data_IF_782618917909
#
_entry.id   IF_782618917909
#
_cell.length_a   1.000
_cell.length_b   1.000
_cell.length_c   1.000
_cell.angle_alpha   90.00
_cell.angle_beta   90.00
_cell.angle_gamma   90.00
#
_symmetry.space_group_name_H-M   'P 1'
#
loop_
_entity.id
_entity.type
_entity.pdbx_description
1 polymer ?
#
# COMPACT_ATOMS: atom_id res chain seq x y z
N UNK A 1 -40.58 -27.58 -59.80
CA UNK A 1 -41.69 -26.49 -59.47
C UNK A 1 -42.20 -25.96 -57.99
N UNK A 2 -41.97 -24.70 -58.21
CA UNK A 2 -42.38 -23.75 -56.88
C UNK A 2 -43.40 -24.53 -55.99
N UNK A 3 -43.78 -23.84 -54.68
CA UNK A 3 -44.05 -22.31 -54.61
C UNK A 3 -43.75 -22.22 -53.01
N UNK A 4 -43.27 -21.28 -52.80
CA UNK A 4 -43.99 -20.14 -50.77
C UNK A 4 -43.51 -20.96 -49.38
N UNK A 5 -42.97 -19.93 -48.45
CA UNK A 5 -43.25 -18.97 -48.66
C UNK A 5 -43.03 -17.89 -47.31
N UNK A 6 -42.48 -17.28 -47.09
CA UNK A 6 -42.53 -15.99 -46.10
C UNK A 6 -42.57 -16.07 -44.58
N UNK A 7 -41.94 -15.85 -43.89
CA UNK A 7 -42.28 -15.49 -42.01
C UNK A 7 -40.91 -15.00 -41.26
N UNK A 8 -40.76 -13.39 -41.46
CA UNK A 8 -39.57 -12.62 -40.37
C UNK A 8 -39.96 -12.39 -39.36
N UNK A 9 -39.00 -12.44 -38.61
CA UNK A 9 -39.63 -12.04 -37.10
C UNK A 9 -38.36 -11.63 -36.47
N UNK A 10 -37.45 -10.62 -35.98
CA UNK A 10 -36.24 -10.40 -35.23
C UNK A 10 -36.33 -11.02 -33.71
N UNK A 11 -35.59 -11.67 -33.08
CA UNK A 11 -36.25 -12.15 -32.04
C UNK A 11 -34.90 -11.13 -31.19
N UNK A 12 -35.34 -10.50 -30.87
CA UNK A 12 -35.61 -9.77 -28.95
C UNK A 12 -33.81 -10.28 -28.58
N UNK A 13 -33.48 -8.71 -28.81
CA UNK A 13 -32.09 -8.41 -27.68
C UNK A 13 -32.80 -8.19 -26.40
N UNK A 14 -32.12 -9.15 -25.82
CA UNK A 14 -32.49 -9.27 -24.16
C UNK A 14 -30.89 -8.87 -24.02
N UNK A 15 -31.18 -7.13 -23.72
CA UNK A 15 -29.78 -7.03 -23.04
C UNK A 15 -30.20 -7.14 -21.55
N UNK A 16 -29.26 -8.57 -21.25
CA UNK A 16 -28.80 -8.78 -19.85
C UNK A 16 -27.99 -7.46 -19.16
N UNK A 17 -29.39 -6.74 -18.23
CA UNK A 17 -28.57 -6.13 -17.04
C UNK A 17 -27.96 -7.37 -16.09
N UNK A 18 -26.30 -6.69 -16.77
CA UNK A 18 -25.62 -7.22 -15.74
C UNK A 18 -25.23 -6.77 -14.57
N UNK A 19 -26.19 -8.04 -14.00
CA UNK A 19 -25.82 -7.55 -12.39
C UNK A 19 -25.04 -7.81 -11.58
N UNK A 20 -24.00 -6.31 -11.66
CA UNK A 20 -22.72 -6.67 -10.91
C UNK A 20 -22.75 -7.50 -9.74
N UNK A 21 -21.43 -8.42 -9.80
CA UNK A 21 -21.20 -9.32 -8.38
C UNK A 21 -21.26 -8.42 -6.72
N UNK A 22 -21.23 -9.87 -6.26
CA UNK A 22 -21.68 -8.77 -4.75
C UNK A 22 -20.40 -7.95 -4.44
N UNK A 23 -19.22 -8.02 -4.34
CA UNK A 23 -18.23 -7.57 -4.49
C UNK A 23 -18.34 -6.11 -5.29
N UNK A 24 -18.32 -5.74 -6.19
CA UNK A 24 -18.58 -4.71 -6.69
C UNK A 24 -20.19 -3.74 -6.38
N UNK A 25 -21.20 -4.44 -5.98
CA UNK A 25 -22.21 -4.07 -5.17
C UNK A 25 -22.06 -2.70 -4.03
N UNK A 26 -20.86 -4.10 -3.08
CA UNK A 26 -20.63 -4.04 -1.56
C UNK A 26 -20.09 -2.07 -2.28
N UNK A 27 -18.97 -2.39 -3.38
CA UNK A 27 -17.74 -1.41 -3.26
C UNK A 27 -18.57 0.13 -3.63
N UNK A 28 -19.59 -0.46 -4.50
CA UNK A 28 -20.32 0.98 -4.79
C UNK A 28 -21.36 1.60 -3.93
N UNK A 29 -21.80 0.74 -2.95
CA UNK A 29 -22.74 1.41 -1.80
C UNK A 29 -21.65 1.79 -0.67
N UNK A 30 -20.74 1.20 -0.41
CA UNK A 30 -19.63 1.89 0.51
C UNK A 30 -19.26 3.43 -0.07
N UNK A 31 -18.97 3.24 -1.17
CA UNK A 31 -18.48 4.70 -1.97
C UNK A 31 -19.66 5.69 -1.88
N UNK A 32 -20.59 5.61 -2.00
CA UNK A 32 -21.88 6.20 -2.23
C UNK A 32 -21.90 6.70 -0.62
N UNK A 33 -22.11 6.06 0.24
CA UNK A 33 -21.70 6.43 2.15
C UNK A 33 -20.90 7.27 2.40
N UNK A 34 -19.13 7.11 1.38
CA UNK A 34 -18.67 7.92 1.88
C UNK A 34 -18.50 9.93 1.00
N UNK A 35 -19.15 9.98 -0.18
CA UNK A 35 -19.52 10.87 -0.74
C UNK A 35 -20.58 11.07 -0.06
N UNK A 36 -21.81 10.42 0.69
CA UNK A 36 -22.94 11.21 0.96
C UNK A 36 -22.17 11.77 2.71
N UNK A 37 -20.78 11.43 3.14
CA UNK A 37 -20.96 11.96 4.33
C UNK A 37 -20.24 13.58 3.91
N UNK A 38 -19.94 13.70 2.83
CA UNK A 38 -19.46 14.81 2.08
C UNK A 38 -20.07 15.60 1.41
N UNK A 39 -20.93 15.48 0.82
CA UNK A 39 -21.88 16.06 0.15
C UNK A 39 -23.64 16.75 1.44
N UNK A 40 -23.21 17.82 2.09
CA UNK A 40 -23.75 17.93 2.89
C UNK A 40 -24.98 18.51 2.80
N UNK A 41 -24.98 19.19 1.81
CA UNK A 41 -26.34 19.79 1.31
C UNK A 41 -27.35 18.82 0.56
N UNK A 42 -26.99 17.62 0.13
CA UNK A 42 -27.30 16.47 -0.61
C UNK A 42 -28.08 16.27 -1.96
N UNK A 43 -27.23 17.48 -2.79
CA UNK A 43 -28.15 17.92 -3.62
C UNK A 43 -26.68 16.44 -5.06
N UNK A 44 -26.27 15.66 -4.41
CA UNK A 44 -25.67 14.50 -5.41
C UNK A 44 -24.43 15.11 -5.89
N UNK A 45 -24.04 16.47 -5.57
CA UNK A 45 -22.73 17.10 -6.08
C UNK A 45 -21.73 17.73 -4.93
N UNK A 46 -20.45 17.95 -5.36
CA UNK A 46 -19.42 18.52 -4.12
C UNK A 46 -18.10 19.02 -4.80
N UNK A 47 -17.69 19.78 -4.66
CA UNK A 47 -16.77 20.58 -5.16
C UNK A 47 -15.47 19.43 -5.08
N UNK A 48 -14.62 19.88 -6.55
CA UNK A 48 -13.57 18.81 -6.82
C UNK A 48 -12.66 18.68 -5.53
N UNK A 49 -12.37 20.32 -4.88
CA UNK A 49 -11.34 19.63 -3.71
C UNK A 49 -11.90 18.74 -2.64
N UNK A 50 -13.02 19.07 -2.26
CA UNK A 50 -13.45 17.88 -1.58
C UNK A 50 -13.65 16.75 -1.68
N UNK A 51 -13.78 16.24 -3.10
CA UNK A 51 -14.19 15.13 -3.91
C UNK A 51 -12.19 14.49 -4.20
N UNK A 52 -11.63 15.24 -4.03
CA UNK A 52 -10.44 15.03 -4.18
C UNK A 52 -9.51 15.00 -2.61
N UNK A 53 -9.82 15.64 -2.04
CA UNK A 53 -9.23 15.49 -0.80
C UNK A 53 -10.16 14.08 -0.16
N UNK A 54 -11.12 13.52 -0.11
CA UNK A 54 -12.02 12.90 0.11
C UNK A 54 -11.29 11.06 -0.68
N UNK A 55 -10.89 11.38 -1.75
CA UNK A 55 -10.32 10.01 -2.61
C UNK A 55 -8.96 9.45 -2.18
N UNK A 56 -8.16 10.75 -1.64
CA UNK A 56 -6.62 11.32 -0.88
C UNK A 56 -7.12 10.21 0.37
N UNK A 57 -8.01 10.65 1.43
CA UNK A 57 -8.07 9.96 2.21
C UNK A 57 -8.75 8.91 2.15
N UNK A 58 -9.07 8.15 1.34
CA UNK A 58 -10.03 6.66 1.59
C UNK A 58 -8.60 5.75 0.57
N UNK A 59 -7.37 6.70 -0.12
CA UNK A 59 -6.53 5.68 -0.48
C UNK A 59 -5.20 6.51 -0.45
N UNK A 60 -4.49 6.51 0.81
CA UNK A 60 -3.12 7.34 1.44
C UNK A 60 -1.97 7.51 0.05
N UNK A 61 -1.93 6.52 -0.30
CA UNK A 61 -1.27 6.13 -1.37
C UNK A 61 -0.79 7.07 -2.68
N UNK A 62 -1.78 7.33 -3.02
CA UNK A 62 -2.34 8.86 -4.37
C UNK A 62 -2.28 10.03 -3.97
N UNK A 63 -1.42 10.72 -5.09
CA UNK A 63 -1.37 11.90 -5.70
C UNK A 63 -2.45 12.52 -5.27
N UNK A 64 -2.22 13.80 -5.31
CA UNK A 64 -3.88 14.86 -5.56
C UNK A 64 -3.73 14.81 -6.68
N UNK A 65 -2.36 15.75 -7.37
CA UNK A 65 -2.11 15.77 -8.28
C UNK A 65 -2.99 15.10 -10.01
N UNK A 66 -2.76 13.94 -9.60
CA UNK A 66 -3.37 12.53 -10.58
C UNK A 66 -4.81 12.45 -9.96
N UNK A 67 -5.74 12.49 -8.94
CA UNK A 67 -6.96 12.60 -9.00
C UNK A 67 -7.48 13.86 -9.81
N UNK A 68 -7.31 14.65 -9.43
CA UNK A 68 -7.60 16.50 -10.09
C UNK A 68 -7.51 15.78 -11.71
N UNK A 69 -6.46 15.45 -12.69
CA UNK A 69 -6.11 14.99 -13.77
C UNK A 69 -7.58 13.85 -13.88
N UNK A 70 -7.60 13.16 -13.31
CA UNK A 70 -8.59 12.20 -13.50
C UNK A 70 -10.38 12.36 -13.67
N UNK A 71 -10.36 13.46 -12.85
CA UNK A 71 -11.50 14.13 -12.87
C UNK A 71 -11.92 14.78 -13.84
N UNK A 72 -10.79 15.62 -14.55
CA UNK A 72 -10.91 16.41 -15.90
C UNK A 72 -11.07 15.53 -16.78
N UNK A 73 -10.56 13.93 -16.88
CA UNK A 73 -10.70 13.44 -18.10
C UNK A 73 -11.95 13.28 -17.85
N UNK A 74 -12.70 12.28 -17.24
CA UNK A 74 -13.66 12.30 -17.40
C UNK A 74 -14.92 13.02 -17.11
N UNK A 75 -14.59 14.20 -16.53
CA UNK A 75 -15.60 15.38 -17.34
C UNK A 75 -15.43 15.71 -19.05
N UNK A 76 -14.42 16.11 -19.31
CA UNK A 76 -14.18 16.21 -20.61
C UNK A 76 -14.55 15.40 -21.33
N UNK A 77 -14.65 13.99 -21.23
CA UNK A 77 -15.30 13.06 -22.42
C UNK A 77 -17.00 13.10 -22.08
N UNK A 78 -17.07 13.71 -21.01
CA UNK A 78 -18.73 13.96 -20.88
C UNK A 78 -19.31 15.22 -21.44
N UNK A 79 -18.39 15.96 -22.12
CA UNK A 79 -18.58 16.89 -22.30
C UNK A 79 -18.79 18.41 -21.33
N UNK A 80 -18.52 18.10 -19.95
CA UNK A 80 -19.43 18.98 -19.05
C UNK A 80 -17.66 18.99 -18.03
N UNK A 81 -17.14 20.32 -18.66
CA UNK A 81 -15.82 20.85 -17.79
C UNK A 81 -17.16 21.69 -16.57
N UNK A 82 -16.79 21.45 -15.59
CA UNK A 82 -17.57 21.87 -13.98
C UNK A 82 -16.31 21.77 -12.62
N UNK A 83 -16.47 22.82 -12.03
CA UNK A 83 -15.76 22.78 -10.74
C UNK A 83 -16.43 21.73 -9.65
N UNK A 84 -17.40 21.10 -10.01
CA UNK A 84 -18.26 20.34 -8.85
C UNK A 84 -17.82 18.79 -9.97
N UNK A 85 -17.98 17.68 -8.97
CA UNK A 85 -18.03 16.17 -8.96
C UNK A 85 -19.50 15.16 -8.44
N UNK A 86 -19.47 15.02 -9.71
CA UNK A 86 -21.28 14.50 -9.37
C UNK A 86 -20.66 13.17 -8.30
N UNK A 87 -21.84 12.04 -7.59
CA UNK A 87 -21.33 10.87 -7.14
C UNK A 87 -20.50 9.44 -7.86
N UNK A 88 -21.47 9.77 -9.38
CA UNK A 88 -20.96 8.65 -10.49
C UNK A 88 -19.67 9.20 -10.80
N UNK A 89 -19.09 10.30 -10.78
CA UNK A 89 -17.62 11.06 -11.54
C UNK A 89 -16.94 10.45 -10.35
N UNK A 90 -16.93 10.49 -8.92
CA UNK A 90 -16.34 10.05 -7.78
C UNK A 90 -15.96 8.85 -8.05
N UNK A 91 -17.06 7.99 -8.01
CA UNK A 91 -17.07 6.16 -7.75
C UNK A 91 -16.32 5.82 -9.12
N UNK A 92 -16.73 6.12 -10.10
CA UNK A 92 -15.58 5.68 -11.58
C UNK A 92 -14.35 6.36 -11.26
N UNK A 93 -13.30 7.38 -11.38
CA UNK A 93 -12.51 7.83 -11.14
C UNK A 93 -11.98 7.55 -9.59
N UNK A 94 -12.45 6.90 -8.43
CA UNK A 94 -11.74 5.99 -7.21
C UNK A 94 -11.72 4.63 -7.60
N UNK A 95 -12.68 3.95 -8.76
CA UNK A 95 -12.09 2.86 -9.29
C UNK A 95 -11.41 2.36 -10.18
N UNK A 96 -11.20 3.46 -11.17
CA UNK A 96 -9.93 3.55 -11.97
C UNK A 96 -8.80 3.84 -11.61
N UNK A 97 -8.69 4.51 -10.35
CA UNK A 97 -7.41 5.49 -9.85
C UNK A 97 -6.48 4.25 -8.79
N UNK A 98 -7.92 3.46 -8.14
CA UNK A 98 -7.38 2.78 -6.74
C UNK A 98 -7.55 1.12 -6.36
N UNK A 99 -7.88 0.83 -7.99
CA UNK A 99 -8.22 -0.73 -8.48
C UNK A 99 -6.28 -0.93 -8.57
N UNK A 100 -6.17 -1.90 -8.22
CA UNK A 100 -5.16 -2.37 -8.24
C UNK A 100 -4.91 -3.97 -8.96
N UNK A 101 -4.56 -4.11 -10.27
CA UNK A 101 -5.20 -4.83 -11.04
C UNK A 101 -4.28 -6.53 -10.73
N UNK A 102 -3.64 -6.29 -9.89
CA UNK A 102 -2.69 -7.45 -9.74
C UNK A 102 -3.53 -7.78 -7.73
N UNK A 103 -3.74 -7.02 -7.40
CA UNK A 103 -4.47 -7.70 -5.86
C UNK A 103 -6.19 -7.97 -6.59
N UNK A 104 -6.55 -7.09 -7.49
CA UNK A 104 -8.01 -7.59 -8.16
C UNK A 104 -8.09 -9.04 -8.41
N UNK A 105 -6.97 -9.28 -9.27
CA UNK A 105 -7.17 -11.13 -10.11
C UNK A 105 -6.45 -11.58 -8.80
N UNK A 106 -5.95 -11.76 -7.93
CA UNK A 106 -5.39 -12.39 -7.36
C UNK A 106 -6.97 -12.71 -6.08
N UNK A 107 -7.99 -11.25 -5.59
CA UNK A 107 -9.19 -11.69 -5.33
C UNK A 107 -9.93 -12.80 -6.10
N UNK A 108 -10.19 -12.01 -7.37
CA UNK A 108 -11.27 -13.47 -8.35
C UNK A 108 -10.76 -14.64 -8.13
N UNK A 109 -9.66 -14.87 -7.70
CA UNK A 109 -8.85 -16.17 -8.44
C UNK A 109 -9.39 -17.06 -6.87
N UNK A 110 -9.09 -15.96 -5.47
CA UNK A 110 -9.58 -16.75 -4.54
C UNK A 110 -10.95 -17.05 -4.18
N UNK A 111 -12.16 -15.75 -4.60
CA UNK A 111 -13.13 -15.69 -4.29
C UNK A 111 -14.22 -16.26 -5.42
N UNK A 112 -13.62 -17.34 -6.40
CA UNK A 112 -14.30 -17.99 -7.55
C UNK A 112 -15.62 -16.96 -8.24
N UNK A 113 -14.92 -15.65 -8.62
CA UNK A 113 -15.53 -14.64 -9.31
C UNK A 113 -16.58 -14.01 -8.60
N UNK A 114 -16.78 -14.31 -7.39
CA UNK A 114 -17.59 -13.20 -6.80
C UNK A 114 -17.21 -11.75 -6.05
N UNK A 115 -15.52 -11.53 -6.07
CA UNK A 115 -15.08 -10.26 -6.54
C UNK A 115 -15.02 -9.89 -4.58
N UNK A 116 -15.08 -11.08 -3.71
CA UNK A 116 -15.63 -11.00 -2.28
C UNK A 116 -14.89 -11.99 -1.48
N UNK A 117 -14.21 -11.70 -0.48
CA UNK A 117 -13.46 -13.10 0.37
C UNK A 117 -14.47 -13.35 1.22
N UNK A 118 -15.44 -14.60 1.53
CA UNK A 118 -15.69 -15.35 2.53
C UNK A 118 -14.55 -15.79 3.44
N UNK A 119 -15.32 -16.12 5.03
CA UNK A 119 -14.07 -16.81 6.20
C UNK A 119 -13.31 -17.32 5.34
N UNK A 120 -14.06 -18.34 4.69
CA UNK A 120 -13.62 -20.06 4.18
C UNK A 120 -12.56 -19.64 3.14
N UNK A 121 -13.08 -18.24 2.60
CA UNK A 121 -11.89 -18.18 1.13
C UNK A 121 -10.58 -17.24 2.04
N UNK A 122 -11.38 -17.06 2.63
CA UNK A 122 -9.52 -16.10 3.26
C UNK A 122 -9.03 -17.15 3.60
N UNK A 123 -9.21 -17.75 5.16
CA UNK A 123 -8.59 -19.01 5.51
C UNK A 123 -8.22 -20.01 4.82
N UNK A 124 -8.65 -20.49 3.64
CA UNK A 124 -7.14 -20.82 2.37
C UNK A 124 -6.47 -20.27 2.18
N UNK A 125 -6.57 -19.10 1.78
CA UNK A 125 -5.63 -18.07 1.17
C UNK A 125 -4.59 -17.83 2.71
N UNK A 126 -4.76 -17.79 3.85
CA UNK A 126 -3.98 -18.10 5.04
C UNK A 126 -3.24 -18.88 5.11
N UNK A 127 -3.76 -20.00 4.59
CA UNK A 127 -3.43 -21.38 5.35
C UNK A 127 -2.32 -22.11 3.70
N UNK A 128 -2.81 -21.83 2.64
CA UNK A 128 -2.12 -22.02 1.40
C UNK A 128 -0.77 -21.31 1.10
N UNK A 129 -1.34 -19.84 0.76
CA UNK A 129 -0.43 -18.84 0.20
C UNK A 129 0.87 -18.02 1.24
N UNK A 130 -0.18 -17.74 2.62
CA UNK A 130 0.64 -17.33 3.95
C UNK A 130 1.18 -18.70 4.57
N UNK A 131 1.54 -19.79 4.50
CA UNK A 131 1.81 -20.79 5.38
C UNK A 131 1.49 -20.50 6.59
N UNK A 132 0.19 -20.06 7.62
CA UNK A 132 -0.38 -19.47 8.22
C UNK A 132 -1.25 -20.90 8.33
N UNK A 133 -0.92 -21.83 8.97
CA UNK A 133 -1.87 -23.43 9.21
C UNK A 133 -2.23 -23.25 10.41
N UNK A 134 -2.32 -22.23 11.37
CA UNK A 134 -3.17 -22.46 12.49
C UNK A 134 -4.26 -21.52 12.51
N UNK A 135 -4.39 -20.92 11.01
CA UNK A 135 -5.75 -19.91 10.58
C UNK A 135 -7.07 -20.43 11.53
N UNK A 136 -7.81 -19.73 12.76
CA UNK A 136 -8.96 -20.01 13.17
C UNK A 136 -10.06 -19.45 12.26
N UNK A 137 -11.13 -19.90 12.25
CA UNK A 137 -12.41 -19.26 11.54
C UNK A 137 -12.92 -18.14 12.31
N UNK A 138 -13.01 -17.88 13.41
CA UNK A 138 -13.06 -16.82 14.55
C UNK A 138 -12.07 -16.46 14.05
N UNK A 139 -10.63 -16.05 13.55
CA UNK A 139 -9.59 -15.23 13.31
C UNK A 139 -9.57 -14.41 12.06
N UNK A 140 -10.14 -15.52 10.94
CA UNK A 140 -10.36 -15.05 9.71
C UNK A 140 -12.26 -13.74 9.64
N UNK A 141 -12.86 -14.15 10.73
CA UNK A 141 -14.13 -13.35 10.71
C UNK A 141 -13.69 -11.97 11.41
N UNK A 142 -12.92 -11.65 12.54
CA UNK A 142 -12.09 -11.04 12.90
C UNK A 142 -11.22 -9.87 12.04
N UNK A 143 -10.21 -10.77 11.12
CA UNK A 143 -9.89 -10.01 9.96
C UNK A 143 -10.67 -8.98 9.05
N UNK A 144 -11.36 -9.93 8.46
CA UNK A 144 -12.35 -9.44 7.44
C UNK A 144 -13.75 -8.22 8.44
N UNK A 145 -13.62 -8.10 9.77
CA UNK A 145 -14.45 -7.13 10.09
C UNK A 145 -13.53 -6.09 10.50
N UNK A 146 -12.42 -6.03 10.87
CA UNK A 146 -11.10 -5.29 10.91
C UNK A 146 -10.77 -4.27 9.53
N UNK A 147 -10.91 -4.84 8.52
CA UNK A 147 -10.36 -4.28 7.55
C UNK A 147 -11.47 -4.17 6.49
N UNK A 148 -12.45 -4.67 6.32
CA UNK A 148 -13.32 -4.48 5.58
C UNK A 148 -14.16 -3.10 5.54
N UNK A 149 -14.20 -2.04 4.88
CA UNK A 149 -14.88 -0.63 4.67
C UNK A 149 -16.20 -0.79 4.76
N UNK A 150 -16.99 -1.48 4.12
CA UNK A 150 -17.84 -1.61 3.85
C UNK A 150 -18.92 -1.97 5.05
N UNK A 151 -20.10 -1.24 5.33
CA UNK A 151 -20.76 -1.52 6.53
C UNK A 151 -21.41 -2.55 6.00
N UNK A 152 -21.92 -3.04 5.45
CA UNK A 152 -22.52 -4.56 4.76
C UNK A 152 -21.62 -5.46 4.72
N UNK A 153 -20.61 -5.29 4.14
CA UNK A 153 -19.39 -6.41 4.18
C UNK A 153 -18.88 -7.02 5.26
N UNK A 154 -18.65 -6.05 6.52
CA UNK A 154 -18.25 -6.23 8.10
C UNK A 154 -19.50 -7.19 8.89
N UNK A 155 -20.46 -6.57 8.27
CA UNK A 155 -22.07 -7.18 8.92
C UNK A 155 -22.01 -8.99 8.12
N UNK A 156 -21.88 -8.87 7.21
CA UNK A 156 -21.76 -10.29 6.14
C UNK A 156 -20.67 -11.06 6.62
N UNK A 157 -19.48 -10.43 7.06
CA UNK A 157 -18.43 -11.10 7.23
C UNK A 157 -17.72 -11.60 5.99
N UNK A 158 -18.43 -10.30 4.78
CA UNK A 158 -17.39 -10.67 3.70
C UNK A 158 -16.54 -9.38 3.68
N UNK A 159 -15.53 -9.76 2.49
CA UNK A 159 -14.02 -8.16 2.08
C UNK A 159 -13.87 -8.31 0.82
N UNK A 160 -14.39 -7.57 0.45
CA UNK A 160 -14.28 -6.51 -0.91
C UNK A 160 -12.62 -6.56 -1.31
N UNK A 161 -12.76 -6.40 -2.31
CA UNK A 161 -11.42 -5.03 -3.06
C UNK A 161 -10.64 -4.01 -2.00
N UNK A 162 -11.27 -3.62 -1.33
CA UNK A 162 -10.57 -2.18 -0.83
C UNK A 162 -10.37 -3.07 0.59
N UNK A 163 -10.69 -3.55 1.15
CA UNK A 163 -10.86 -4.48 2.16
C UNK A 163 -9.83 -5.38 2.25
N UNK A 164 -9.44 -6.09 1.34
CA UNK A 164 -8.36 -7.29 0.59
C UNK A 164 -7.11 -6.32 0.71
N UNK A 165 -6.96 -5.48 0.06
CA UNK A 165 -5.75 -4.15 -0.12
C UNK A 165 -5.28 -3.92 1.38
N UNK A 166 -6.28 -3.43 1.71
CA UNK A 166 -6.06 -2.86 3.10
C UNK A 166 -5.15 -3.67 3.97
N UNK A 167 -5.72 -5.37 3.99
CA UNK A 167 -5.84 -6.14 4.87
C UNK A 167 -3.71 -6.52 3.89
N UNK A 168 -3.72 -6.80 2.58
CA UNK A 168 -2.29 -7.06 2.25
C UNK A 168 -1.04 -6.03 3.16
N UNK A 169 -1.64 -5.10 2.86
CA UNK A 169 -1.07 -3.49 3.30
C UNK A 169 -0.78 -3.38 5.20
N UNK A 170 -1.83 -4.10 5.43
CA UNK A 170 -1.47 -3.73 6.95
C UNK A 170 0.02 -4.72 7.97
N UNK A 171 0.14 -4.43 9.19
CA UNK A 171 0.91 -5.04 10.01
C UNK A 171 1.02 -6.73 10.01
N UNK A 172 -0.40 -6.94 9.76
CA UNK A 172 -0.57 -8.53 9.71
C UNK A 172 0.26 -9.45 8.61
N UNK A 173 0.65 -8.54 7.64
CA UNK A 173 0.94 -9.10 6.58
C UNK A 173 2.60 -8.32 6.16
N UNK A 174 2.86 -8.10 7.38
CA UNK A 174 4.61 -7.67 7.06
C UNK A 174 5.73 -9.06 7.20
N UNK A 175 6.44 -8.61 6.25
CA UNK A 175 7.58 -9.64 5.81
C UNK A 175 8.19 -9.59 6.91
N UNK A 176 8.65 -8.98 7.82
CA UNK A 176 9.13 -8.79 9.32
C UNK A 176 8.44 -9.61 10.28
N UNK A 177 9.21 -11.06 10.78
CA UNK A 177 8.51 -11.38 11.95
C UNK A 177 8.99 -9.97 12.77
N UNK A 178 7.47 -9.72 13.76
CA UNK A 178 7.22 -8.92 14.78
C UNK A 178 8.44 -9.54 16.29
N UNK A 179 8.78 -10.65 16.20
CA UNK A 179 9.33 -11.18 17.05
C UNK A 179 10.77 -10.62 16.96
N UNK A 180 11.01 -10.42 15.60
CA UNK A 180 12.71 -10.04 15.35
C UNK A 180 12.88 -7.98 14.79
N UNK A 181 11.61 -7.04 15.50
CA UNK A 181 11.66 -6.25 15.66
C UNK A 181 12.59 -5.72 17.07
N UNK A 182 12.85 -6.42 18.19
CA UNK A 182 13.37 -6.49 19.08
C UNK A 182 14.99 -7.31 19.23
N UNK A 183 15.91 -7.29 20.40
CA UNK A 183 16.57 -8.40 20.42
C UNK A 183 15.82 -9.61 21.05
N UNK A 184 16.27 -10.75 19.91
CA UNK A 184 15.19 -12.07 20.04
C UNK A 184 16.20 -13.36 20.43
N UNK A 185 17.91 -12.81 20.19
CA UNK A 185 18.75 -13.97 20.33
C UNK A 185 19.05 -13.86 21.65
N UNK A 186 19.76 -15.08 22.25
CA UNK A 186 20.38 -14.82 23.58
C UNK A 186 21.59 -14.27 22.90
N UNK A 187 21.70 -12.87 24.02
CA UNK A 187 22.84 -12.69 24.73
C UNK A 187 23.71 -12.84 25.33
N UNK A 188 23.79 -13.42 25.80
CA UNK A 188 24.79 -14.28 26.93
C UNK A 188 26.07 -15.35 26.28
N UNK A 189 26.02 -15.22 25.04
CA UNK A 189 26.82 -16.31 24.25
C UNK A 189 28.25 -15.20 24.32
N UNK A 190 29.78 -15.87 24.07
CA UNK A 190 31.13 -14.87 23.92
C UNK A 190 30.58 -14.64 22.86
N UNK A 191 31.24 -13.34 22.81
CA UNK A 191 31.17 -12.35 21.56
C UNK A 191 31.69 -12.67 20.12
N UNK A 192 32.40 -14.06 20.22
CA UNK A 192 33.07 -14.30 18.74
C UNK A 192 31.30 -15.26 18.09
N UNK A 193 30.55 -15.44 18.83
CA UNK A 193 29.34 -16.20 18.71
C UNK A 193 28.28 -15.06 17.27
N UNK A 194 28.54 -13.78 17.36
CA UNK A 194 27.66 -12.78 16.68
C UNK A 194 28.32 -12.12 15.55
N UNK A 195 28.30 -11.66 14.30
CA UNK A 195 28.12 -10.85 13.61
C UNK A 195 27.91 -9.45 14.04
N UNK A 196 28.85 -8.23 14.17
CA UNK A 196 28.80 -7.15 14.56
C UNK A 196 29.07 -6.55 13.85
N UNK A 197 28.08 -5.34 13.72
CA UNK A 197 27.83 -4.15 13.10
C UNK A 197 29.49 -3.29 12.86
N UNK A 198 30.03 -3.39 12.32
CA UNK A 198 31.44 -2.41 12.41
C UNK A 198 31.49 -1.67 11.20
N UNK A 199 31.99 -0.01 11.62
CA UNK A 199 32.28 0.72 10.80
C UNK A 199 34.07 0.68 10.45
N UNK A 200 34.40 0.91 8.91
CA UNK A 200 35.77 0.77 8.38
C UNK A 200 35.59 2.45 8.68
N UNK A 201 36.57 3.78 9.05
CA UNK A 201 37.25 4.95 9.10
C UNK A 201 35.83 5.75 8.93
N UNK A 202 34.87 5.46 9.76
CA UNK A 202 33.92 6.84 9.33
C UNK A 202 33.44 8.06 9.53
N UNK A 203 34.42 8.46 10.03
CA UNK A 203 35.11 9.88 10.06
C UNK A 203 35.26 10.30 9.02
N UNK A 204 35.56 9.51 8.18
CA UNK A 204 36.16 10.15 6.59
C UNK A 204 34.69 10.52 5.92
N UNK A 205 34.64 11.53 5.16
CA UNK A 205 33.39 12.02 4.68
C UNK A 205 33.21 11.46 3.12
N UNK A 206 34.02 11.22 2.31
CA UNK A 206 34.14 10.78 1.39
C UNK A 206 35.67 10.03 0.60
N UNK A 207 36.70 10.60 0.67
CA UNK A 207 37.73 9.65 0.72
C UNK A 207 38.80 9.32 1.22
N UNK A 208 38.87 7.91 1.13
CA UNK A 208 39.57 6.83 1.85
C UNK A 208 41.27 7.21 2.08
N UNK A 209 41.89 8.32 1.47
CA UNK A 209 42.90 8.16 1.24
C UNK A 209 43.06 10.17 1.78
N UNK A 210 42.44 11.09 1.09
CA UNK A 210 42.48 12.66 1.69
C UNK A 210 41.13 13.24 1.96
N UNK A 211 40.28 11.95 2.48
CA UNK A 211 39.33 12.57 2.63
C UNK A 211 39.29 13.44 4.40
N UNK A 212 38.50 14.43 4.19
CA UNK A 212 38.74 15.60 5.65
C UNK A 212 37.77 14.33 7.25
N UNK A 213 38.30 14.62 7.80
CA UNK A 213 37.90 14.04 9.21
C UNK A 213 36.31 14.75 10.04
N UNK A 214 35.31 14.21 10.18
CA UNK A 214 33.79 14.79 10.50
C UNK A 214 33.46 13.89 11.18
N UNK A 215 33.15 14.39 12.61
CA UNK A 215 32.19 13.81 13.32
C UNK A 215 31.54 13.48 13.56
N UNK A 216 30.49 14.15 12.54
CA UNK A 216 29.09 14.15 12.08
C UNK A 216 28.89 13.13 11.24
N UNK A 217 30.46 12.15 10.69
CA UNK A 217 30.25 10.27 10.13
C UNK A 217 30.24 9.03 11.28
N UNK A 218 30.80 9.78 12.49
CA UNK A 218 31.23 8.74 13.66
C UNK A 218 29.55 8.52 14.21
N UNK A 219 28.77 9.66 14.51
CA UNK A 219 27.89 9.95 14.81
C UNK A 219 26.57 9.40 14.38
N UNK A 220 26.91 9.45 12.97
CA UNK A 220 25.73 8.70 12.16
C UNK A 220 25.91 7.22 12.15
N UNK A 221 27.32 6.47 12.23
CA UNK A 221 27.62 5.27 12.23
C UNK A 221 26.50 4.91 13.27
N UNK A 222 27.26 5.43 14.65
CA UNK A 222 26.41 5.02 16.52
C UNK A 222 25.01 5.14 16.34
N UNK A 223 24.46 6.05 15.52
CA UNK A 223 23.07 5.92 15.02
C UNK A 223 22.00 5.11 14.52
N UNK A 224 22.85 4.50 13.64
CA UNK A 224 22.55 3.72 12.60
C UNK A 224 23.00 2.46 13.21
N UNK A 225 23.11 1.80 14.34
CA UNK A 225 23.49 0.56 15.27
C UNK A 225 24.59 -0.36 14.88
N UNK A 226 25.52 1.34 14.85
CA UNK A 226 27.03 0.22 14.68
C UNK A 226 27.32 0.36 15.86
N UNK A 227 28.35 -0.61 16.90
CA UNK A 227 28.82 -1.11 17.59
C UNK A 227 30.57 -1.62 17.45
N UNK A 228 31.31 -1.21 16.55
CA UNK A 228 32.47 -1.36 16.32
C UNK A 228 33.30 -0.08 15.48
N UNK A 229 33.73 0.87 16.00
CA UNK A 229 34.13 1.99 14.73
C UNK A 229 35.89 2.34 14.37
N UNK A 230 36.67 2.05 13.99
CA UNK A 230 37.75 2.55 13.52
C UNK A 230 38.11 4.03 13.93
N UNK A 231 39.31 4.27 14.44
CA UNK A 231 39.94 5.63 14.81
C UNK A 231 41.36 5.69 14.49
N UNK A 232 41.60 6.15 13.27
CA UNK A 232 42.65 6.99 12.20
C UNK A 232 43.54 7.95 13.37
N UNK A 233 44.20 8.31 14.28
CA UNK A 233 44.89 9.03 15.59
C UNK A 233 46.54 9.36 14.60
N UNK A 234 46.57 10.75 14.08
CA UNK A 234 47.53 11.36 13.96
C UNK A 234 48.44 12.49 15.09
N UNK A 235 49.11 12.87 14.70
CA UNK A 235 50.00 13.83 15.84
C UNK A 235 49.45 15.33 15.45
N UNK A 236 49.02 16.10 16.13
CA UNK A 236 48.93 17.56 15.77
C UNK A 236 49.83 18.71 16.35
N UNK A 237 49.30 19.92 16.00
CA UNK A 237 49.97 20.85 16.81
C UNK A 237 49.98 20.74 18.40
N UNK A 238 50.91 20.90 19.17
CA UNK A 238 51.45 21.53 20.19
C UNK A 238 51.53 20.04 20.56
N UNK A 239 51.08 18.91 20.34
CA UNK A 239 51.45 17.34 20.81
C UNK A 239 49.41 16.85 21.02
N UNK A 240 48.38 17.58 20.49
CA UNK A 240 47.47 17.29 20.73
C UNK A 240 46.63 16.31 19.65
N UNK A 241 46.41 14.99 19.60
CA UNK A 241 46.18 13.69 18.81
C UNK A 241 45.22 14.85 17.84
N UNK A 242 44.95 14.43 16.53
CA UNK A 242 44.08 14.79 15.82
C UNK A 242 43.16 13.16 15.24
N UNK A 243 42.08 13.72 14.79
CA UNK A 243 41.79 12.03 13.65
C UNK A 243 41.86 12.58 12.49
N UNK A 244 42.32 11.90 11.62
CA UNK A 244 42.53 11.62 10.50
C UNK A 244 43.36 10.67 9.73
N UNK A 245 43.94 10.76 8.47
CA UNK A 245 44.43 9.91 7.88
C UNK A 245 45.81 10.64 8.22
N UNK A 246 47.38 9.93 8.11
CA UNK A 246 48.58 10.52 8.09
C UNK A 246 48.79 10.35 6.50
N UNK A 247 48.41 11.54 6.00
CA UNK A 247 48.71 12.28 4.79
C UNK A 247 50.30 12.35 5.28
N UNK A 248 51.31 11.46 4.50
CA UNK A 248 52.99 11.51 5.00
C UNK A 248 53.02 12.83 4.28
N UNK A 249 53.41 13.73 5.07
CA UNK A 249 54.16 14.85 4.56
C UNK A 249 54.48 15.26 2.99
N UNK A 250 53.85 15.59 1.86
CA UNK A 250 54.22 16.17 1.09
C UNK A 250 55.49 16.28 0.54
N UNK A 251 56.85 15.34 -0.15
CA UNK A 251 57.90 16.07 -0.14
C UNK A 251 58.21 17.39 -0.71
N UNK A 252 59.09 18.21 0.18
CA UNK A 252 59.00 19.30 -0.28
C UNK A 252 59.83 19.49 -1.73
#
# INVERSE_FOLDING_TARGET
>A
GGVGGVGGGPGDGGGVTVEGSLGNKMRMEWLAAEFSQVDEDGYGIVSEDVAVTTVCKLCPGIKEAKVRLRFKEIQSCKEKLTSHVTREEFQEAFCELCTRPDVYFLLVQLSQDRECLDPQDLRLFLETEQGLSLATTEGCWELLKRYEPSAQGRERGLMGLDGFARYLQSSECQLLDPEHLGVCQDMNLPLSHYYISTSYRSYLLDDQVHGKADLGGLIRALQTGCRCLELGVTDGPEGEPLLGVDCGSEIS
#
